data_IF_082111858270
#
_entry.id   IF_082111858270
#
_cell.length_a   1.000
_cell.length_b   1.000
_cell.length_c   1.000
_cell.angle_alpha   90.00
_cell.angle_beta   90.00
_cell.angle_gamma   90.00
#
_symmetry.space_group_name_H-M   'P 1'
#
loop_
_entity.id
_entity.type
_entity.pdbx_description
1 polymer ?
#
# COMPACT_ATOMS: atom_id res chain seq x y z
N UNK A 1 37.51 41.27 39.34
CA UNK A 1 36.89 41.27 38.02
C UNK A 1 37.16 40.03 37.13
N UNK A 2 36.00 39.24 36.77
CA UNK A 2 35.88 38.19 36.33
C UNK A 2 36.52 37.99 35.35
N UNK A 3 37.69 37.09 34.71
CA UNK A 3 38.66 36.97 33.26
C UNK A 3 37.33 36.03 32.24
N UNK A 4 37.01 36.82 31.58
CA UNK A 4 36.07 36.50 30.52
C UNK A 4 37.40 35.28 29.32
N UNK A 5 36.75 33.93 29.52
CA UNK A 5 37.83 32.69 28.83
C UNK A 5 36.93 33.26 27.68
N UNK A 6 38.18 33.40 26.72
CA UNK A 6 37.79 33.78 25.64
C UNK A 6 37.43 33.09 24.46
N UNK A 7 36.13 33.46 23.65
CA UNK A 7 34.88 32.93 23.30
C UNK A 7 35.92 32.47 21.51
N UNK A 8 36.47 31.57 21.75
CA UNK A 8 36.89 30.70 20.73
C UNK A 8 35.85 30.71 19.48
N UNK A 9 36.24 31.32 18.43
CA UNK A 9 34.87 31.10 17.57
C UNK A 9 35.41 30.16 16.83
N UNK A 10 34.53 29.45 15.88
CA UNK A 10 34.41 28.78 14.49
C UNK A 10 35.38 28.98 13.59
N UNK A 11 36.40 27.80 13.19
CA UNK A 11 37.48 28.27 11.79
C UNK A 11 36.37 28.29 10.61
N UNK A 12 36.99 29.10 9.59
CA UNK A 12 36.11 28.58 8.28
C UNK A 12 36.12 27.61 7.64
N UNK A 13 37.51 26.86 8.07
CA UNK A 13 37.56 25.62 7.64
C UNK A 13 37.10 24.15 8.63
N UNK A 14 36.73 24.55 9.78
CA UNK A 14 35.66 23.57 10.26
C UNK A 14 34.42 23.50 9.21
N UNK A 15 33.77 24.89 9.38
CA UNK A 15 32.46 24.89 8.68
C UNK A 15 32.99 23.91 7.11
N UNK A 16 33.61 24.24 6.28
CA UNK A 16 33.80 24.00 5.18
C UNK A 16 34.05 22.22 5.37
N UNK A 17 34.72 21.99 6.06
CA UNK A 17 34.76 20.56 6.27
C UNK A 17 34.02 19.74 6.55
N UNK A 18 33.09 20.40 7.04
CA UNK A 18 31.59 19.70 7.99
C UNK A 18 30.57 19.88 6.59
N UNK A 19 30.31 20.83 5.78
CA UNK A 19 29.63 20.84 4.67
C UNK A 19 30.34 20.12 3.32
N UNK A 20 31.45 19.73 3.44
CA UNK A 20 31.97 18.79 2.34
C UNK A 20 31.56 17.25 2.67
N UNK A 21 31.56 17.05 4.12
CA UNK A 21 31.17 16.01 4.79
C UNK A 21 29.66 15.59 4.56
N UNK A 22 28.86 16.42 4.42
CA UNK A 22 27.57 16.68 4.54
C UNK A 22 27.12 16.39 3.36
N UNK A 23 27.68 17.05 2.09
CA UNK A 23 27.06 16.99 1.30
C UNK A 23 27.74 15.71 0.68
N UNK A 24 28.43 15.34 0.86
CA UNK A 24 28.39 13.66 0.21
C UNK A 24 27.70 12.48 1.07
N UNK A 25 27.71 12.64 2.15
CA UNK A 25 26.34 11.98 2.56
C UNK A 25 25.31 12.29 2.09
N UNK A 26 24.72 13.21 2.07
CA UNK A 26 23.37 13.28 1.38
C UNK A 26 23.46 13.35 -0.12
N UNK A 27 24.50 13.29 -1.17
CA UNK A 27 24.45 12.54 -2.34
C UNK A 27 24.19 10.87 -2.55
N UNK A 28 24.40 10.33 -1.41
CA UNK A 28 24.77 8.71 -1.57
C UNK A 28 23.06 8.69 -0.50
N UNK A 29 22.65 8.63 0.58
CA UNK A 29 21.47 8.82 1.15
C UNK A 29 20.54 9.22 0.74
N UNK A 30 20.07 10.24 0.13
CA UNK A 30 18.84 11.28 -0.49
C UNK A 30 18.59 9.96 -1.63
N UNK A 31 18.96 9.58 -2.81
CA UNK A 31 18.35 8.55 -3.91
C UNK A 31 17.23 7.32 -3.12
N UNK A 32 18.61 7.01 -2.21
CA UNK A 32 18.58 5.72 -1.42
C UNK A 32 17.50 5.96 -0.50
N UNK A 33 16.79 7.19 0.11
CA UNK A 33 16.10 7.04 1.02
C UNK A 33 14.69 7.00 0.17
N UNK A 34 14.49 7.60 -0.78
CA UNK A 34 13.36 7.98 -2.04
C UNK A 34 13.04 6.25 -2.70
N UNK A 35 13.89 5.15 -2.81
CA UNK A 35 13.79 3.80 -3.03
C UNK A 35 13.01 3.06 -1.78
N UNK A 36 13.39 3.38 -0.99
CA UNK A 36 12.88 2.54 0.42
C UNK A 36 11.34 3.40 0.54
N UNK A 37 11.45 4.37 0.56
CA UNK A 37 9.82 5.20 0.55
C UNK A 37 9.11 4.43 -0.84
N UNK A 38 9.29 4.10 -1.86
CA UNK A 38 8.77 3.54 -2.91
C UNK A 38 8.07 2.15 -2.71
N UNK A 39 9.34 1.39 -2.19
CA UNK A 39 9.33 -0.11 -1.29
C UNK A 39 8.14 -0.24 -0.73
N UNK A 40 8.62 0.90 0.13
CA UNK A 40 7.55 0.54 1.38
C UNK A 40 6.23 0.99 1.20
N UNK A 41 5.87 2.25 0.34
CA UNK A 41 4.46 1.84 -0.38
C UNK A 41 4.01 0.75 -1.18
N UNK A 42 4.83 0.44 -1.83
CA UNK A 42 4.34 -0.78 -2.88
C UNK A 42 4.22 -2.07 -1.63
N UNK A 43 4.85 -2.39 -0.82
CA UNK A 43 4.75 -3.66 0.52
C UNK A 43 3.49 -3.21 0.99
N UNK A 44 3.01 -2.05 1.75
CA UNK A 44 2.35 -1.60 2.08
C UNK A 44 0.56 -1.68 1.27
N UNK A 45 0.78 -1.45 -0.29
CA UNK A 45 -0.10 -1.41 -1.29
C UNK A 45 -0.53 -3.14 -0.61
N UNK A 46 0.63 -3.88 -1.44
CA UNK A 46 0.38 -5.10 -1.50
C UNK A 46 -0.18 -6.00 -0.40
N UNK A 47 -0.18 -5.29 0.95
CA UNK A 47 -0.33 -5.32 2.44
C UNK A 47 -2.05 -5.53 2.72
N UNK A 48 -2.69 -4.03 1.46
CA UNK A 48 -4.03 -3.68 1.48
C UNK A 48 -4.41 -4.67 0.53
N UNK A 49 -4.17 -5.01 -0.62
CA UNK A 49 -4.54 -6.72 -1.67
C UNK A 49 -4.96 -7.23 -0.85
N UNK A 50 -3.71 -8.21 -0.02
CA UNK A 50 -4.24 -9.37 0.47
C UNK A 50 -5.01 -9.02 2.00
N UNK A 51 -5.27 -7.99 2.37
CA UNK A 51 -6.21 -8.05 3.50
C UNK A 51 -7.66 -7.76 2.87
N UNK A 52 -7.95 -7.30 1.56
CA UNK A 52 -9.33 -7.31 0.97
C UNK A 52 -9.33 -8.62 0.43
N UNK A 53 -8.23 -9.62 0.19
CA UNK A 53 -8.41 -11.26 0.42
C UNK A 53 -9.19 -11.89 1.41
N UNK A 54 -8.66 -11.52 2.40
CA UNK A 54 -8.97 -12.42 3.67
C UNK A 54 -10.10 -12.02 3.67
N UNK A 55 -10.48 -10.57 3.36
CA UNK A 55 -11.97 -10.02 3.80
C UNK A 55 -13.16 -10.75 2.59
N UNK A 56 -12.86 -10.90 1.73
CA UNK A 56 -13.62 -11.54 0.34
C UNK A 56 -13.95 -13.15 0.87
N UNK A 57 -12.90 -13.85 2.01
CA UNK A 57 -13.01 -14.65 1.67
C UNK A 57 -14.27 -15.10 2.94
N UNK A 58 -13.64 -14.26 3.93
CA UNK A 58 -14.23 -14.39 5.27
C UNK A 58 -15.91 -14.18 4.90
N UNK A 59 -16.13 -12.92 4.15
CA UNK A 59 -17.82 -12.27 3.72
C UNK A 59 -18.48 -13.52 2.60
N UNK A 60 -17.55 -14.47 2.04
CA UNK A 60 -18.32 -15.12 1.27
C UNK A 60 -18.62 -16.46 2.51
N UNK A 61 -18.12 -16.66 2.95
CA UNK A 61 -18.28 -17.87 4.08
C UNK A 61 -19.48 -17.52 4.67
N UNK A 62 -19.22 -15.88 5.57
CA UNK A 62 -20.66 -15.74 6.49
C UNK A 62 -22.03 -16.13 5.75
N UNK A 63 -21.99 -15.51 4.03
CA UNK A 63 -23.01 -15.61 3.38
C UNK A 63 -23.40 -16.42 3.29
N UNK A 64 -22.73 -17.78 2.84
CA UNK A 64 -22.94 -19.13 2.68
C UNK A 64 -24.12 -19.81 4.00
N UNK A 65 -23.09 -19.73 4.97
CA UNK A 65 -23.51 -20.08 6.63
C UNK A 65 -25.13 -19.44 6.67
N UNK A 66 -25.32 -18.21 6.18
CA UNK A 66 -26.51 -17.31 6.51
C UNK A 66 -27.75 -17.57 5.15
N UNK A 67 -27.29 -18.92 4.76
CA UNK A 67 -28.05 -19.64 3.48
C UNK A 67 -28.63 -18.51 1.87
N UNK A 68 -27.35 -17.69 1.96
CA UNK A 68 -27.44 -17.23 0.70
C UNK A 68 -26.99 -17.87 -0.53
N UNK A 69 -27.57 -17.84 -1.84
CA UNK A 69 -27.19 -17.59 -3.23
C UNK A 69 -25.52 -18.24 -3.07
N UNK A 70 -24.79 -18.92 -4.14
CA UNK A 70 -23.89 -18.52 -3.98
C UNK A 70 -23.33 -17.11 -4.61
N UNK A 71 -24.16 -16.57 -5.73
CA UNK A 71 -23.87 -15.65 -6.30
C UNK A 71 -24.06 -14.49 -5.64
N UNK A 72 -25.21 -14.54 -4.74
CA UNK A 72 -25.29 -13.21 -3.41
C UNK A 72 -24.26 -13.34 -2.91
N UNK A 73 -23.67 -14.42 -2.65
CA UNK A 73 -22.21 -14.27 -1.52
C UNK A 73 -21.02 -13.68 -2.06
N UNK A 74 -20.83 -14.03 -3.44
CA UNK A 74 -20.34 -13.54 -4.31
C UNK A 74 -19.95 -11.97 -3.82
N UNK A 75 -21.17 -11.81 -4.61
CA UNK A 75 -21.67 -10.16 -4.65
C UNK A 75 -21.24 -9.19 -3.45
N UNK A 76 -22.19 -9.98 -2.36
CA UNK A 76 -21.32 -9.17 -1.40
C UNK A 76 -19.73 -9.38 -0.96
N UNK A 77 -18.82 -9.91 -0.91
CA UNK A 77 -17.80 -11.12 -0.89
C UNK A 77 -16.91 -9.30 -1.60
N UNK A 78 -17.01 -9.29 -3.02
CA UNK A 78 -16.50 -8.68 -3.90
C UNK A 78 -17.00 -7.03 -3.26
N UNK A 79 -18.22 -6.44 -2.76
CA UNK A 79 -18.04 -5.57 -2.22
C UNK A 79 -17.35 -4.95 -0.96
N UNK A 80 -16.86 -5.64 -0.26
CA UNK A 80 -16.42 -5.70 1.17
C UNK A 80 -14.61 -5.71 0.70
N UNK A 81 -14.56 -5.62 -0.38
CA UNK A 81 -12.97 -5.39 -1.49
C UNK A 81 -12.84 -4.45 -1.19
N UNK A 82 -13.64 -3.14 -1.20
CA UNK A 82 -13.52 -2.33 -2.22
C UNK A 82 -13.77 -0.87 -0.55
N UNK A 83 -14.68 -1.96 0.71
CA UNK A 83 -14.70 -0.86 1.77
C UNK A 83 -13.44 -0.77 2.59
N UNK A 84 -13.53 0.60 3.07
CA UNK A 84 -12.82 1.30 3.94
C UNK A 84 -10.90 0.05 3.86
N UNK A 85 -10.59 0.67 3.17
CA UNK A 85 -8.91 0.41 3.16
C UNK A 85 -7.75 1.35 3.63
N UNK A 86 -8.27 2.25 4.61
CA UNK A 86 -7.46 2.35 5.87
C UNK A 86 -7.21 4.18 4.12
N UNK A 87 -7.80 4.53 3.32
CA UNK A 87 -7.28 5.64 2.50
C UNK A 87 -6.71 5.12 1.30
N UNK A 88 -6.81 3.70 1.08
CA UNK A 88 -5.52 3.45 -0.02
C UNK A 88 -7.01 3.16 -0.89
N UNK A 89 -6.92 3.47 -2.17
CA UNK A 89 -7.82 2.84 -3.47
C UNK A 89 -7.19 2.24 -4.48
N UNK A 90 -7.79 1.11 -5.33
CA UNK A 90 -7.72 0.36 -6.00
C UNK A 90 -7.70 1.34 -7.88
N UNK A 91 -6.43 1.49 -8.15
CA UNK A 91 -6.10 2.44 -9.22
C UNK A 91 -6.63 4.03 -8.35
N UNK A 92 -7.35 4.81 -9.01
CA UNK A 92 -7.31 6.62 -9.26
C UNK A 92 -9.03 6.44 -8.59
N UNK A 93 -10.12 5.17 -8.76
CA UNK A 93 -11.44 6.03 -8.39
C UNK A 93 -12.22 4.57 -7.53
N UNK A 94 -10.88 3.73 -6.92
CA UNK A 94 -10.76 2.62 -6.13
C UNK A 94 -11.99 1.36 -7.06
N UNK A 95 -11.89 1.26 -8.34
CA UNK A 95 -12.42 0.46 -9.11
C UNK A 95 -11.54 -0.94 -9.05
N UNK A 96 -12.39 -2.03 -9.25
CA UNK A 96 -11.80 -3.55 -9.10
C UNK A 96 -12.49 -4.14 -10.61
N UNK A 97 -11.81 -4.63 -11.60
CA UNK A 97 -12.42 -5.38 -12.47
C UNK A 97 -11.78 -6.60 -12.91
N UNK A 98 -12.53 -7.94 -12.58
CA UNK A 98 -12.42 -8.76 -12.62
C UNK A 98 -12.59 -9.64 -14.09
N UNK A 99 -11.74 -10.18 -14.74
CA UNK A 99 -11.25 -11.01 -15.82
C UNK A 99 -11.73 -12.75 -15.42
N UNK A 100 -12.98 -13.36 -15.40
CA UNK A 100 -13.12 -14.35 -14.60
C UNK A 100 -13.25 -14.52 -13.19
N UNK A 101 -12.83 -15.07 -12.50
CA UNK A 101 -12.17 -15.28 -11.32
C UNK A 101 -11.07 -14.49 -10.38
N UNK A 102 -10.34 -13.48 -11.44
CA UNK A 102 -9.52 -12.82 -11.21
C UNK A 102 -9.02 -11.60 -11.68
N UNK A 103 -8.88 -10.51 -10.66
CA UNK A 103 -8.69 -8.90 -11.08
C UNK A 103 -7.23 -9.26 -11.01
N UNK A 104 -6.37 -8.73 -11.96
CA UNK A 104 -5.23 -8.19 -11.93
C UNK A 104 -5.35 -6.65 -11.34
N UNK A 105 -4.53 -6.34 -10.74
CA UNK A 105 -4.25 -5.39 -9.78
C UNK A 105 -3.16 -4.51 -10.17
N UNK A 106 -3.22 -3.71 -11.03
CA UNK A 106 -1.92 -2.60 -11.51
C UNK A 106 -1.59 -1.14 -11.02
N UNK A 107 -2.60 -0.96 -9.94
CA UNK A 107 -1.92 0.39 -9.37
C UNK A 107 -2.68 0.06 -8.07
N UNK A 108 -2.37 1.08 -7.21
CA UNK A 108 -3.28 1.46 -6.12
C UNK A 108 -2.59 3.02 -5.72
N UNK A 109 -3.82 3.73 -5.25
CA UNK A 109 -3.44 4.90 -4.92
C UNK A 109 -2.95 5.10 -3.11
N UNK A 110 -2.40 5.61 -2.65
CA UNK A 110 -2.56 5.86 -1.36
C UNK A 110 -2.98 7.18 -0.96
N UNK A 111 -3.33 6.70 0.52
CA UNK A 111 -3.82 8.41 1.20
C UNK A 111 -3.49 9.43 0.96
N UNK A 112 -2.21 9.62 0.71
CA UNK A 112 -1.40 11.37 -0.02
C UNK A 112 -1.57 11.14 -1.75
N UNK A 113 -2.28 10.35 -2.53
CA UNK A 113 -2.83 10.54 -3.70
C UNK A 113 -1.50 10.20 -4.66
N UNK A 114 -0.72 9.59 -3.87
CA UNK A 114 0.40 8.68 -4.83
C UNK A 114 -0.23 8.02 -5.23
N UNK A 115 -0.12 7.59 -7.11
CA UNK A 115 -0.33 6.81 -7.99
C UNK A 115 0.87 5.31 -7.66
N UNK A 116 0.77 3.85 -7.26
CA UNK A 116 1.55 3.02 -6.81
C UNK A 116 1.47 2.22 -7.96
N UNK A 117 2.47 1.89 -8.73
CA UNK A 117 2.06 1.06 -9.89
C UNK A 117 2.75 -0.33 -9.09
N UNK A 118 1.82 -1.54 -9.52
CA UNK A 118 2.25 -2.98 -8.91
C UNK A 118 2.50 -3.44 -10.33
N UNK A 119 3.13 -4.61 -9.74
CA UNK A 119 3.46 -5.82 -10.86
C UNK A 119 2.80 -7.35 -10.38
N UNK A 120 2.30 -7.78 -10.99
CA UNK A 120 1.41 -9.42 -10.58
C UNK A 120 0.88 -9.19 -9.34
N UNK A 121 0.32 -7.98 -8.94
CA UNK A 121 -1.09 -8.40 -8.01
C UNK A 121 -2.08 -8.57 -8.18
N UNK A 122 -2.44 -9.88 -7.38
CA UNK A 122 -4.08 -10.46 -8.44
C UNK A 122 -4.77 -10.15 -7.08
N UNK A 123 -6.27 -10.48 -7.26
CA UNK A 123 -7.68 -10.33 -6.41
C UNK A 123 -7.81 -11.56 -6.78
N UNK A 124 -8.82 -13.27 -5.91
CA UNK A 124 -9.52 -13.67 -6.96
C UNK A 124 -10.58 -13.51 -5.82
N UNK A 125 -11.65 -13.57 -6.65
CA UNK A 125 -13.40 -13.88 -6.33
C UNK A 125 -13.19 -15.41 -6.12
N UNK A 126 -14.14 -16.08 -5.11
CA UNK A 126 -14.61 -16.92 -4.99
C UNK A 126 -15.78 -17.61 -6.02
N UNK A 127 -15.73 -18.62 -6.67
CA UNK A 127 -16.30 -19.21 -7.96
C UNK A 127 -17.66 -19.85 -7.86
N UNK A 128 -18.53 -19.15 -8.44
CA UNK A 128 -19.73 -19.86 -8.41
C UNK A 128 -20.25 -21.23 -9.31
N UNK A 129 -18.80 -21.15 -10.03
CA UNK A 129 -19.28 -22.22 -11.67
C UNK A 129 -19.09 -23.64 -10.91
N UNK A 130 -18.86 -23.84 -9.35
CA UNK A 130 -19.35 -25.32 -9.32
C UNK A 130 -20.69 -25.62 -8.14
N UNK A 131 -21.75 -25.72 -8.73
CA UNK A 131 -23.34 -25.86 -7.90
C UNK A 131 -23.87 -24.79 -7.88
N UNK A 132 -24.65 -24.97 -9.09
CA UNK A 132 -26.02 -24.12 -8.70
C UNK A 132 -27.02 -25.39 -7.81
N UNK A 133 -26.94 -25.06 -6.81
CA UNK A 133 -28.07 -25.81 -5.66
C UNK A 133 -29.21 -25.09 -6.10
N UNK A 134 -30.05 -25.39 -7.28
CA UNK A 134 -31.49 -25.20 -7.57
C UNK A 134 -31.84 -26.34 -6.05
N UNK A 135 -32.99 -25.42 -5.27
CA UNK A 135 -33.64 -26.14 -4.58
C UNK A 135 -34.58 -26.94 -5.55
#
# INVERSE_FOLDING_TARGET
MRKDRGQQGFTLIEIISVLVILGILAAVAVPKYYDLQEEAQKKAALGVIAESQARINLKFGQQLLAGDTCAKAQAAAIAVAKDDLGGWKYGTDNEISFAGDIATIESMTNPAGTVITLTNAKLSQPSCTGGTKTD
#
